data_IF_520437914884
#
_entry.id   IF_520437914884
#
_cell.length_a   1.000
_cell.length_b   1.000
_cell.length_c   1.000
_cell.angle_alpha   90.00
_cell.angle_beta   90.00
_cell.angle_gamma   90.00
#
_symmetry.space_group_name_H-M   'P 1'
#
loop_
_entity.id
_entity.type
_entity.pdbx_description
1 polymer ?
#
# COMPACT_ATOMS: atom_id res chain seq x y z
N UNK A 1 -2.78 16.54 -13.64
CA UNK A 1 -1.22 16.78 -13.35
C UNK A 1 -1.74 18.27 -13.16
N UNK A 2 -0.57 18.81 -11.90
CA UNK A 2 -0.62 20.20 -11.50
C UNK A 2 0.42 20.73 -12.09
N UNK A 3 0.56 21.70 -12.61
CA UNK A 3 2.65 22.15 -12.98
C UNK A 3 2.69 23.75 -12.80
N UNK A 4 3.30 24.09 -11.99
CA UNK A 4 3.59 24.97 -11.63
C UNK A 4 4.14 26.13 -12.31
N UNK A 5 4.64 27.75 -12.21
CA UNK A 5 5.52 28.75 -12.65
C UNK A 5 6.76 28.34 -12.16
N UNK A 6 7.34 28.04 -10.83
CA UNK A 6 8.01 28.12 -10.45
C UNK A 6 9.07 26.65 -10.53
N UNK A 7 10.27 26.81 -10.66
CA UNK A 7 11.21 25.29 -10.88
C UNK A 7 10.61 24.77 -9.80
N UNK A 8 10.08 23.47 -9.80
CA UNK A 8 10.54 22.84 -8.30
C UNK A 8 10.63 20.45 -8.87
N UNK A 9 10.55 19.92 -7.93
CA UNK A 9 10.78 18.51 -8.17
C UNK A 9 8.95 18.20 -9.20
N UNK A 10 9.47 17.33 -9.81
CA UNK A 10 8.44 15.73 -10.27
C UNK A 10 7.76 15.09 -9.27
N UNK A 11 6.84 15.13 -8.45
CA UNK A 11 6.41 13.99 -8.42
C UNK A 11 5.54 13.08 -8.54
N UNK A 12 5.21 12.10 -8.66
CA UNK A 12 4.48 10.98 -9.54
C UNK A 12 4.04 10.57 -8.13
N UNK A 13 2.16 10.63 -8.42
CA UNK A 13 1.47 10.00 -7.13
C UNK A 13 0.59 8.69 -7.46
N UNK A 14 1.05 7.35 -7.69
CA UNK A 14 -0.73 6.64 -8.38
C UNK A 14 -1.21 6.42 -7.47
N UNK A 15 -2.28 5.54 -8.16
CA UNK A 15 -3.40 4.80 -7.30
C UNK A 15 -4.17 3.74 -8.14
N UNK A 16 -4.92 2.72 -7.82
CA UNK A 16 -5.56 1.70 -8.54
C UNK A 16 -4.47 0.65 -9.51
N UNK A 17 -3.25 0.90 -8.84
CA UNK A 17 -2.61 -0.34 -9.52
C UNK A 17 -3.74 -1.73 -9.28
N UNK A 18 -3.95 -2.08 -7.70
CA UNK A 18 -4.95 -3.06 -8.30
C UNK A 18 -6.35 -2.80 -7.67
N UNK A 19 -7.25 -3.10 -8.86
CA UNK A 19 -8.22 -2.89 -8.92
C UNK A 19 -9.63 -2.78 -7.65
N UNK A 20 -9.56 -3.37 -6.76
CA UNK A 20 -10.45 -3.45 -5.52
C UNK A 20 -9.53 -2.68 -3.85
N UNK A 21 -8.63 -2.02 -4.33
CA UNK A 21 -8.11 -1.58 -3.18
C UNK A 21 -8.37 0.40 -3.32
N UNK A 22 -9.46 0.31 -2.81
CA UNK A 22 -10.09 1.49 -3.09
C UNK A 22 -10.06 2.91 -2.42
N UNK A 23 -8.99 2.66 -1.26
CA UNK A 23 -8.91 3.55 -0.22
C UNK A 23 -7.48 4.55 -0.91
N UNK A 24 -7.03 3.68 -1.43
CA UNK A 24 -5.93 4.75 -2.24
C UNK A 24 -6.23 5.51 -3.40
N UNK A 25 -7.07 4.84 -3.82
CA UNK A 25 -7.61 5.69 -5.35
C UNK A 25 -8.63 6.63 -4.46
N UNK A 26 -9.40 6.52 -3.41
CA UNK A 26 -10.26 7.74 -2.72
C UNK A 26 -9.22 8.50 -1.98
N UNK A 27 -8.19 8.52 -1.71
CA UNK A 27 -6.93 9.51 -1.46
C UNK A 27 -6.75 10.15 -2.65
N UNK A 28 -5.93 9.64 -3.68
CA UNK A 28 -5.43 10.38 -4.99
C UNK A 28 -6.52 11.18 -5.21
N UNK A 29 -7.93 10.99 -5.39
CA UNK A 29 -9.09 11.68 -6.35
C UNK A 29 -8.79 12.91 -4.64
N UNK A 30 -9.44 12.32 -3.55
CA UNK A 30 -9.33 13.86 -2.37
C UNK A 30 -8.17 14.91 -2.55
N UNK A 31 -6.91 14.27 -2.42
CA UNK A 31 -5.77 15.01 -2.51
C UNK A 31 -5.78 15.76 -4.05
N UNK A 32 -6.21 15.28 -5.14
CA UNK A 32 -6.31 16.02 -6.63
C UNK A 32 -7.09 17.28 -6.03
N UNK A 33 -8.46 17.06 -5.71
CA UNK A 33 -9.51 18.07 -5.36
C UNK A 33 -8.90 19.01 -4.14
N UNK A 34 -8.17 18.64 -3.75
CA UNK A 34 -7.66 19.49 -2.45
C UNK A 34 -6.21 20.45 -3.06
N UNK A 35 -5.90 20.02 -4.03
CA UNK A 35 -4.78 20.98 -4.86
C UNK A 35 -5.26 21.84 -5.56
N UNK A 36 -6.64 21.81 -6.26
CA UNK A 36 -7.53 22.62 -6.97
C UNK A 36 -7.12 23.94 -7.14
N UNK A 37 -6.62 24.51 -7.15
CA UNK A 37 -6.13 26.45 -6.94
C UNK A 37 -5.04 26.70 -5.91
N UNK A 38 -4.23 25.82 -5.39
CA UNK A 38 -3.30 25.97 -5.00
C UNK A 38 -2.33 26.19 -5.86
N UNK A 39 -0.90 27.07 -5.37
CA UNK A 39 0.23 27.68 -6.35
C UNK A 39 0.62 26.09 -6.10
N UNK A 40 1.79 26.39 -6.84
CA UNK A 40 2.09 24.92 -7.40
C UNK A 40 4.07 25.15 -7.70
N UNK A 41 5.07 24.41 -6.86
CA UNK A 41 6.55 24.53 -7.18
C UNK A 41 6.73 23.14 -7.68
N UNK A 42 7.09 23.27 -9.73
CA UNK A 42 7.37 21.90 -9.62
C UNK A 42 6.41 21.40 -10.70
N UNK A 43 6.08 20.11 -10.60
CA UNK A 43 4.79 19.97 -11.08
C UNK A 43 4.20 18.37 -10.22
N UNK A 44 2.67 18.00 -9.65
CA UNK A 44 2.23 17.26 -9.14
C UNK A 44 2.05 16.34 -10.10
N UNK A 45 1.99 14.71 -10.75
CA UNK A 45 1.00 14.18 -11.57
C UNK A 45 0.28 13.24 -10.60
N UNK A 46 -1.01 13.14 -10.74
CA UNK A 46 -1.73 11.88 -9.92
C UNK A 46 -2.51 10.93 -10.89
N UNK A 47 -1.95 10.00 -10.81
CA UNK A 47 -2.84 8.93 -11.91
C UNK A 47 -3.98 8.18 -10.86
N UNK A 48 -4.93 8.12 -10.41
CA UNK A 48 -5.56 7.90 -9.69
C UNK A 48 -6.24 6.60 -9.46
N UNK A 49 -6.39 6.24 -11.28
CA UNK A 49 -7.19 4.79 -11.48
C UNK A 49 -6.41 3.78 -12.25
N UNK A 50 -5.08 3.54 -12.38
CA UNK A 50 -4.21 2.54 -12.98
C UNK A 50 -4.30 1.21 -13.85
N UNK A 51 -5.21 0.62 -13.00
CA UNK A 51 -5.92 -0.44 -13.28
C UNK A 51 -7.32 -0.37 -13.69
N UNK A 52 -8.19 0.38 -14.75
CA UNK A 52 -9.52 0.24 -14.88
C UNK A 52 -10.32 -0.78 -14.96
N UNK A 53 -9.69 -1.94 -15.69
CA UNK A 53 -9.78 -3.21 -16.05
C UNK A 53 -10.38 -3.74 -14.63
N UNK A 54 -9.12 -3.77 -14.10
CA UNK A 54 -9.84 -4.77 -12.38
C UNK A 54 -10.73 -3.60 -11.69
N UNK A 55 -10.98 -2.44 -11.25
CA UNK A 55 -11.65 -1.44 -11.22
C UNK A 55 -13.12 -1.82 -11.67
N UNK A 56 -13.32 -1.71 -13.17
CA UNK A 56 -14.75 -2.11 -13.40
C UNK A 56 -15.12 -3.74 -13.09
N UNK A 57 -13.91 -4.56 -12.72
CA UNK A 57 -14.57 -6.22 -12.29
C UNK A 57 -14.17 -5.81 -10.79
N UNK A 58 -14.20 -4.79 -9.69
CA UNK A 58 -14.05 -5.20 -8.27
C UNK A 58 -12.77 -6.38 -8.30
N UNK A 59 -11.93 -6.37 -9.08
CA UNK A 59 -10.63 -7.47 -8.90
C UNK A 59 -9.46 -6.89 -8.61
N UNK A 60 -8.81 -8.08 -8.39
CA UNK A 60 -6.88 -7.39 -7.75
C UNK A 60 -6.78 -6.89 -9.23
N UNK A 61 -6.75 -8.11 -9.78
CA UNK A 61 -5.93 -8.33 -11.23
C UNK A 61 -6.26 -7.42 -12.38
N UNK A 62 -5.37 -6.84 -13.08
CA UNK A 62 -5.66 -6.55 -14.55
C UNK A 62 -6.47 -7.58 -15.44
N UNK A 63 -7.04 -7.61 -16.09
CA UNK A 63 -7.59 -8.30 -17.12
C UNK A 63 -7.62 -7.21 -18.75
N UNK A 64 -7.61 -8.42 -19.36
CA UNK A 64 -7.18 -8.13 -20.83
C UNK A 64 -8.40 -7.57 -21.80
N UNK A 65 -8.46 -7.38 -22.70
CA UNK A 65 -9.96 -7.46 -23.31
C UNK A 65 -9.67 -8.53 -24.31
N UNK A 66 -8.92 -9.51 -24.44
CA UNK A 66 -8.41 -10.60 -25.79
C UNK A 66 -8.73 -11.26 -24.15
N UNK A 67 -9.59 -12.32 -25.38
CA UNK A 67 -10.68 -13.99 -24.46
C UNK A 67 -9.61 -14.76 -24.13
N UNK A 68 -8.69 -14.92 -24.90
CA UNK A 68 -7.52 -15.94 -24.53
C UNK A 68 -6.58 -15.85 -23.17
N UNK A 69 -6.46 -14.24 -22.74
CA UNK A 69 -5.78 -13.59 -21.94
C UNK A 69 -5.78 -13.95 -20.58
N UNK A 70 -5.17 -14.66 -19.91
CA UNK A 70 -5.35 -14.69 -18.09
C UNK A 70 -5.29 -13.29 -17.68
N UNK A 71 -6.07 -12.86 -16.25
CA UNK A 71 -5.29 -11.92 -15.66
C UNK A 71 -4.26 -12.05 -15.04
N UNK A 72 -3.52 -10.76 -14.20
CA UNK A 72 -2.45 -10.84 -14.23
C UNK A 72 -2.18 -9.28 -12.97
N UNK A 73 -1.43 -10.09 -12.16
CA UNK A 73 -0.83 -8.88 -10.97
C UNK A 73 -0.41 -8.00 -10.96
N UNK A 74 -0.63 -6.70 -11.71
CA UNK A 74 0.21 -5.48 -12.22
C UNK A 74 1.74 -5.24 -11.77
N UNK A 75 1.44 -5.35 -10.35
CA UNK A 75 2.23 -4.76 -9.05
C UNK A 75 3.25 -5.99 -9.31
N UNK A 76 3.56 -6.62 -10.35
CA UNK A 76 4.49 -8.12 -9.97
C UNK A 76 5.28 -8.03 -11.85
N UNK A 77 4.69 -7.20 -12.51
CA UNK A 77 5.10 -6.84 -13.79
C UNK A 77 6.08 -5.85 -14.54
N UNK A 78 5.94 -4.80 -13.50
CA UNK A 78 6.80 -3.54 -14.27
C UNK A 78 8.45 -3.77 -14.11
N UNK A 79 8.72 -3.45 -14.82
CA UNK A 79 8.30 -2.12 -15.44
C UNK A 79 7.57 -2.39 -17.28
N UNK A 80 7.50 -4.16 -17.11
CA UNK A 80 6.89 -4.46 -18.32
C UNK A 80 8.13 -4.54 -19.30
N UNK A 81 7.21 -5.29 -20.60
CA UNK A 81 8.03 -5.24 -21.85
C UNK A 81 7.24 -5.28 -23.09
N UNK A 82 7.37 -4.70 -24.14
CA UNK A 82 6.62 -3.94 -25.20
C UNK A 82 6.75 -5.22 -26.21
N UNK A 83 7.24 -6.09 -25.79
CA UNK A 83 6.91 -7.24 -26.35
C UNK A 83 6.11 -9.07 -26.31
N UNK A 84 6.23 -8.64 -24.77
CA UNK A 84 5.50 -9.48 -23.66
C UNK A 84 3.55 -9.57 -24.12
N UNK A 85 2.98 -10.17 -23.12
CA UNK A 85 1.72 -10.71 -23.06
C UNK A 85 0.67 -9.01 -22.96
N UNK A 86 -0.79 -8.68 -22.77
CA UNK A 86 -1.09 -7.18 -22.59
C UNK A 86 -0.71 -6.78 -21.16
N UNK A 87 -0.89 -7.62 -20.20
CA UNK A 87 -0.25 -6.98 -19.12
C UNK A 87 1.05 -6.22 -19.06
N UNK A 88 1.80 -7.23 -19.57
CA UNK A 88 3.25 -6.44 -19.65
C UNK A 88 3.37 -5.31 -20.27
N UNK A 89 2.92 -5.21 -21.62
CA UNK A 89 3.20 -4.20 -22.62
C UNK A 89 2.17 -2.87 -22.43
N UNK A 90 1.04 -2.79 -21.25
CA UNK A 90 0.05 -2.32 -20.43
C UNK A 90 1.00 -1.48 -19.91
N UNK A 91 1.97 -2.47 -18.91
CA UNK A 91 2.84 -1.84 -17.78
C UNK A 91 4.29 -1.09 -18.14
N UNK A 92 4.37 -1.84 -19.52
CA UNK A 92 5.84 -0.96 -20.37
C UNK A 92 5.32 0.52 -20.81
N UNK A 93 3.90 0.28 -21.44
CA UNK A 93 3.71 1.64 -21.90
C UNK A 93 3.46 2.43 -20.79
N UNK A 94 2.92 2.28 -19.72
CA UNK A 94 2.68 3.59 -18.68
C UNK A 94 3.91 3.74 -18.17
N UNK A 95 4.94 2.69 -18.30
CA UNK A 95 6.42 2.90 -17.42
C UNK A 95 7.31 4.10 -18.00
N UNK A 96 7.07 3.97 -18.91
CA UNK A 96 7.96 4.71 -20.43
C UNK A 96 7.16 5.93 -20.89
N UNK A 97 6.25 6.03 -20.96
CA UNK A 97 5.13 7.52 -21.73
C UNK A 97 5.11 8.37 -20.15
N UNK A 98 4.62 7.59 -19.25
CA UNK A 98 3.89 8.12 -18.36
C UNK A 98 4.24 8.66 -16.69
N UNK A 99 4.73 7.21 -16.60
CA UNK A 99 5.34 7.18 -14.92
C UNK A 99 6.79 7.51 -14.90
N UNK A 100 7.88 6.85 -15.32
CA UNK A 100 9.12 7.95 -15.33
C UNK A 100 9.37 8.76 -15.86
N UNK A 101 9.02 9.39 -16.99
CA UNK A 101 9.22 10.53 -17.75
C UNK A 101 8.76 12.08 -16.89
N UNK A 102 8.03 11.62 -15.81
CA UNK A 102 7.25 12.50 -14.50
C UNK A 102 7.63 12.57 -13.40
N UNK A 103 8.76 11.57 -12.94
CA UNK A 103 9.34 11.48 -11.79
C UNK A 103 10.63 11.80 -11.23
N UNK A 104 10.56 12.77 -10.48
CA UNK A 104 11.91 12.72 -9.61
C UNK A 104 11.86 11.91 -7.87
N UNK A 105 10.05 11.75 -7.91
CA UNK A 105 9.76 10.85 -7.05
C UNK A 105 8.39 10.32 -7.00
N UNK A 106 8.09 9.38 -6.53
CA UNK A 106 7.00 8.64 -6.77
C UNK A 106 6.32 8.21 -5.28
N UNK A 107 5.20 7.90 -5.27
CA UNK A 107 4.15 7.70 -4.02
C UNK A 107 3.09 6.65 -4.96
N UNK A 108 2.84 5.24 -4.43
CA UNK A 108 2.05 4.38 -4.52
C UNK A 108 1.70 3.84 -3.45
N UNK A 109 -0.02 4.71 -3.77
CA UNK A 109 -1.44 4.47 -3.07
C UNK A 109 -2.03 3.03 -2.88
N UNK A 110 -1.83 2.53 -1.95
CA UNK A 110 -2.99 1.32 -1.95
C UNK A 110 -3.59 1.12 -1.08
N UNK A 111 -4.19 -0.54 -1.32
CA UNK A 111 -4.85 -0.54 0.33
C UNK A 111 -4.64 -2.39 0.33
N UNK A 112 -4.37 -2.48 1.64
CA UNK A 112 -3.86 -4.40 2.11
C UNK A 112 -5.29 -5.10 1.40
N UNK A 113 -4.86 -6.71 1.13
CA UNK A 113 -5.42 -7.20 0.58
C UNK A 113 -6.68 -7.35 1.42
N UNK A 114 -8.28 -7.64 1.22
CA UNK A 114 -9.69 -7.60 1.76
C UNK A 114 -9.28 -8.94 2.87
N UNK A 115 -10.25 -9.28 4.11
CA UNK A 115 -10.34 -10.04 4.99
C UNK A 115 -9.38 -9.82 6.24
N UNK A 116 -8.50 -9.26 5.94
CA UNK A 116 -7.79 -9.09 7.54
C UNK A 116 -7.16 -7.86 7.26
N UNK A 117 -7.39 -7.10 8.43
CA UNK A 117 -7.41 -5.94 9.13
C UNK A 117 -5.92 -5.02 8.87
N UNK A 118 -5.26 -3.68 8.61
CA UNK A 118 -4.64 -2.97 8.46
C UNK A 118 -4.49 -1.78 9.21
N UNK A 119 -3.39 -1.20 9.72
CA UNK A 119 -3.26 0.33 10.02
C UNK A 119 -2.41 0.69 8.83
N UNK A 120 -2.45 2.27 8.89
CA UNK A 120 -1.73 3.11 7.85
C UNK A 120 -0.23 2.74 7.98
N UNK A 121 -0.36 2.19 7.17
CA UNK A 121 1.33 1.30 6.73
C UNK A 121 2.44 2.30 5.36
N UNK A 122 3.25 1.91 5.59
CA UNK A 122 3.91 2.54 5.15
C UNK A 122 5.43 1.30 4.50
N UNK A 123 5.78 0.80 3.06
CA UNK A 123 6.82 0.89 2.22
C UNK A 123 7.86 1.82 2.11
N UNK A 124 9.64 1.57 2.64
CA UNK A 124 10.48 2.22 2.64
C UNK A 124 11.55 1.17 1.83
N UNK A 125 12.50 1.89 1.14
CA UNK A 125 13.78 1.25 1.06
C UNK A 125 14.86 2.01 1.86
N UNK A 126 15.18 1.48 2.91
CA UNK A 126 16.47 2.24 4.04
C UNK A 126 17.32 2.58 3.29
N UNK A 127 17.81 2.00 2.45
CA UNK A 127 19.04 2.10 1.48
C UNK A 127 18.62 3.92 0.76
N UNK A 128 17.78 4.52 0.67
CA UNK A 128 17.34 5.93 -0.08
C UNK A 128 16.74 6.56 0.95
N UNK A 129 17.59 7.36 1.27
CA UNK A 129 17.73 8.72 2.20
C UNK A 129 16.09 9.64 1.99
N UNK A 130 15.80 9.35 0.95
CA UNK A 130 14.51 10.61 0.49
C UNK A 130 13.64 9.63 0.27
N UNK A 131 13.48 8.41 0.85
CA UNK A 131 12.48 6.97 0.77
C UNK A 131 12.10 7.28 1.90
N UNK A 132 12.79 6.74 3.22
CA UNK A 132 12.80 7.06 4.84
C UNK A 132 11.64 8.10 4.99
N UNK A 133 12.20 9.41 4.23
CA UNK A 133 12.62 11.21 4.67
C UNK A 133 10.75 10.90 4.17
N UNK A 134 10.06 10.73 2.92
CA UNK A 134 9.03 10.49 2.56
C UNK A 134 8.10 9.88 3.62
N UNK A 135 8.26 8.39 3.59
CA UNK A 135 7.68 7.33 4.62
C UNK A 135 7.01 8.05 6.21
N UNK A 136 8.24 8.65 6.01
CA UNK A 136 8.27 9.17 7.80
C UNK A 136 7.01 10.60 7.55
N UNK A 137 7.21 11.57 6.95
CA UNK A 137 6.40 12.45 6.38
C UNK A 137 5.06 12.13 6.11
N UNK A 138 4.61 10.98 5.92
CA UNK A 138 3.26 10.35 5.89
C UNK A 138 2.46 10.03 6.94
N UNK A 139 3.55 10.04 7.96
CA UNK A 139 2.94 9.62 9.51
C UNK A 139 2.21 8.40 9.71
N UNK A 140 2.50 7.35 9.28
CA UNK A 140 1.87 6.02 9.39
C UNK A 140 1.87 5.62 10.88
N UNK A 141 0.65 4.21 11.15
CA UNK A 141 1.21 3.64 12.44
C UNK A 141 2.34 2.84 12.19
N UNK A 142 2.95 2.66 10.83
CA UNK A 142 3.84 1.66 10.63
C UNK A 142 4.65 1.71 9.36
N UNK A 143 6.25 1.99 9.64
CA UNK A 143 7.16 1.89 8.69
C UNK A 143 7.82 0.36 8.22
N UNK A 144 7.36 -0.84 6.96
CA UNK A 144 8.76 -1.53 6.68
C UNK A 144 10.16 -1.22 6.02
N UNK A 145 10.80 -1.37 6.67
CA UNK A 145 11.99 -1.32 5.60
C UNK A 145 12.08 -2.36 4.76
N UNK A 146 11.47 -2.35 3.10
CA UNK A 146 11.35 -2.73 2.54
C UNK A 146 12.39 -2.95 1.28
N UNK A 147 13.33 -3.52 0.59
CA UNK A 147 14.27 -3.60 -0.17
C UNK A 147 13.73 -3.95 -1.53
N UNK A 148 12.24 -4.28 -1.36
CA UNK A 148 11.48 -4.48 -2.69
C UNK A 148 12.12 -5.68 -3.52
N UNK A 149 11.13 -5.83 -4.24
CA UNK A 149 10.52 -7.33 -4.95
C UNK A 149 10.47 -6.77 -6.37
N UNK A 150 11.32 -7.51 -7.37
CA UNK A 150 11.08 -7.27 -8.40
C UNK A 150 10.01 -7.32 -9.33
N UNK A 151 9.55 -6.55 -10.02
CA UNK A 151 8.31 -6.34 -10.71
C UNK A 151 7.22 -5.43 -10.04
N UNK A 152 7.47 -5.29 -8.76
CA UNK A 152 6.58 -4.40 -7.69
C UNK A 152 6.86 -2.70 -8.46
N UNK A 153 5.86 -1.68 -8.61
CA UNK A 153 6.01 -0.01 -9.09
C UNK A 153 7.20 0.47 -8.04
N UNK A 154 7.28 0.15 -6.95
CA UNK A 154 7.92 1.00 -6.15
C UNK A 154 9.69 0.65 -6.12
N UNK A 155 9.90 -0.48 -6.20
CA UNK A 155 10.87 -1.11 -6.42
C UNK A 155 11.30 -1.23 -7.62
N UNK A 156 10.64 -0.61 -9.14
CA UNK A 156 11.16 -0.31 -10.15
C UNK A 156 11.68 1.43 -9.97
N UNK A 157 10.92 2.08 -9.30
CA UNK A 157 11.24 3.98 -9.36
C UNK A 157 12.31 3.49 -8.60
N UNK A 158 12.70 2.97 -7.43
CA UNK A 158 14.19 2.59 -6.82
C UNK A 158 15.24 2.71 -7.51
N UNK A 159 14.79 1.33 -8.41
CA UNK A 159 15.90 0.84 -8.93
C UNK A 159 16.06 1.81 -10.05
N UNK A 160 15.43 3.10 -10.44
CA UNK A 160 15.49 3.98 -11.61
C UNK A 160 16.23 5.36 -10.99
N UNK A 161 16.50 4.91 -10.18
CA UNK A 161 17.43 6.25 -9.29
C UNK A 161 16.10 7.04 -9.40
N UNK A 162 14.47 6.92 -8.54
CA UNK A 162 13.66 7.47 -8.24
C UNK A 162 12.87 7.45 -7.33
N UNK A 163 13.29 7.87 -5.52
CA UNK A 163 12.97 7.74 -4.99
C UNK A 163 11.13 7.46 -4.59
N UNK A 164 10.83 6.16 -3.98
CA UNK A 164 9.90 6.02 -4.14
C UNK A 164 8.92 5.47 -2.59
N UNK A 165 7.79 5.22 -2.35
CA UNK A 165 7.32 4.38 -1.31
C UNK A 165 6.17 3.82 -1.52
N UNK A 166 5.78 2.80 -0.94
CA UNK A 166 4.13 2.23 -1.44
C UNK A 166 3.68 2.86 0.18
N UNK A 167 2.26 3.44 -0.11
CA UNK A 167 1.40 3.93 1.06
C UNK A 167 0.31 2.55 1.06
N UNK A 168 0.14 1.87 2.48
CA UNK A 168 -1.20 0.94 2.19
C UNK A 168 -2.24 1.70 3.61
N UNK A 169 -3.19 2.12 2.90
CA UNK A 169 -4.41 3.02 3.13
C UNK A 169 -5.79 1.68 4.06
N UNK A 170 -5.27 1.23 4.76
CA UNK A 170 -6.09 0.26 5.54
C UNK A 170 -6.41 -1.06 4.32
N UNK A 171 -7.42 -1.58 4.80
CA UNK A 171 -7.78 -2.74 4.16
C UNK A 171 -8.52 -2.58 2.86
N UNK A 172 -8.35 -3.50 1.60
CA UNK A 172 -8.90 -3.58 0.37
C UNK A 172 -11.35 -3.88 0.71
N UNK A 173 -11.41 -3.12 -0.40
CA UNK A 173 -12.62 -3.59 -0.15
C UNK A 173 -14.11 -3.11 1.42
N UNK A 174 -13.08 -1.87 1.58
CA UNK A 174 -13.65 -1.49 2.70
C UNK A 174 -13.19 0.22 2.48
N UNK A 175 -14.67 1.01 2.67
CA UNK A 175 -14.19 2.51 2.85
C UNK A 175 -13.71 3.05 3.92
N UNK A 176 -12.69 3.30 4.52
CA UNK A 176 -12.31 4.04 5.70
C UNK A 176 -12.08 5.94 5.56
N UNK A 177 -12.85 6.35 5.82
CA UNK A 177 -12.60 7.73 5.66
C UNK A 177 -11.47 8.81 6.14
N UNK A 178 -11.31 7.99 7.63
CA UNK A 178 -10.37 8.30 8.81
C UNK A 178 -8.94 8.02 8.07
N UNK A 179 -8.63 6.48 7.91
CA UNK A 179 -7.39 6.51 7.12
C UNK A 179 -7.30 7.17 5.50
N UNK A 180 -8.06 7.60 4.52
CA UNK A 180 -8.02 8.00 3.75
C UNK A 180 -7.83 9.28 4.23
N UNK A 181 -8.25 10.07 4.79
CA UNK A 181 -7.55 11.61 5.38
C UNK A 181 -6.61 11.67 5.83
N UNK A 182 -6.13 10.58 6.55
CA UNK A 182 -4.72 10.76 7.77
C UNK A 182 -3.61 10.40 6.25
N UNK A 183 -3.84 9.49 5.43
CA UNK A 183 -3.30 9.30 3.65
C UNK A 183 -2.71 11.07 3.09
N UNK A 184 -4.16 11.02 2.89
CA UNK A 184 -3.86 12.68 2.11
C UNK A 184 -3.19 13.57 3.04
N UNK A 185 -3.51 13.91 4.16
CA UNK A 185 -2.35 14.80 5.07
C UNK A 185 -0.59 14.29 5.05
N UNK A 186 -0.88 12.97 5.12
CA UNK A 186 0.67 12.35 4.59
C UNK A 186 1.03 12.83 3.43
N UNK A 187 0.58 12.28 2.64
CA UNK A 187 0.38 12.98 1.19
C UNK A 187 0.73 14.79 0.94
N UNK A 188 0.13 15.36 1.56
CA UNK A 188 0.22 16.87 1.61
C UNK A 188 1.98 17.34 2.23
N UNK A 189 2.08 16.57 3.34
CA UNK A 189 3.44 16.71 4.26
C UNK A 189 4.37 16.38 3.32
N UNK A 190 4.39 15.24 2.73
CA UNK A 190 5.50 15.21 1.49
C UNK A 190 5.88 16.09 0.48
N UNK A 191 4.10 16.93 -0.25
CA UNK A 191 4.24 17.98 -1.04
C UNK A 191 5.12 19.12 -0.94
N UNK A 192 4.41 19.73 1.32
CA UNK A 192 5.48 20.80 1.51
C UNK A 192 6.49 20.85 2.14
N UNK A 193 7.20 19.53 2.48
CA UNK A 193 8.00 19.73 2.84
C UNK A 193 9.30 19.86 1.81
N UNK A 194 8.66 18.88 0.41
CA UNK A 194 9.69 19.23 -0.91
C UNK A 194 9.35 20.55 -1.74
N UNK A 195 8.83 21.61 -0.39
CA UNK A 195 8.30 22.53 -1.36
C UNK A 195 7.57 22.39 -3.00
N UNK A 196 6.54 21.08 -3.04
CA UNK A 196 5.97 21.64 -4.12
C UNK A 196 4.67 21.98 -3.82
N UNK A 197 3.88 22.51 -2.66
CA UNK A 197 2.69 23.66 -2.41
C UNK A 197 3.35 23.95 -1.13
N UNK A 198 2.73 25.45 -0.89
CA UNK A 198 2.54 25.90 0.56
C UNK A 198 2.33 25.13 1.92
N UNK A 199 3.08 25.85 2.86
CA UNK A 199 2.44 25.50 4.36
C UNK A 199 3.43 24.72 5.12
N UNK A 200 3.03 24.56 6.52
CA UNK A 200 3.69 23.65 7.23
C UNK A 200 3.35 22.11 7.36
N UNK A 201 4.16 21.43 7.72
CA UNK A 201 4.37 19.80 7.81
C UNK A 201 3.68 20.27 8.77
N UNK A 202 2.33 18.84 9.02
CA UNK A 202 1.83 18.24 10.34
C UNK A 202 2.00 17.51 10.82
N UNK A 203 2.24 17.66 12.02
CA UNK A 203 2.69 16.05 12.61
C UNK A 203 1.21 16.12 13.42
N UNK A 204 0.82 14.55 12.92
CA UNK A 204 -0.25 13.94 13.59
C UNK A 204 -0.08 12.89 14.74
N UNK A 205 1.22 12.77 15.20
CA UNK A 205 1.83 12.36 16.59
C UNK A 205 1.37 10.76 16.70
N UNK A 206 0.94 9.94 15.82
CA UNK A 206 0.68 8.40 16.25
C UNK A 206 1.98 7.87 16.27
N UNK A 207 2.23 7.01 17.33
CA UNK A 207 3.35 6.32 18.00
C UNK A 207 4.29 5.38 16.22
N UNK A 208 4.53 5.87 15.43
CA UNK A 208 5.12 5.20 14.27
C UNK A 208 6.00 3.82 14.89
N UNK A 209 5.40 2.25 13.98
CA UNK A 209 6.86 1.08 14.69
C UNK A 209 7.11 1.59 13.23
N UNK A 210 8.89 1.50 13.46
CA UNK A 210 9.74 0.92 12.25
C UNK A 210 10.48 -0.45 12.82
N UNK A 211 9.86 -1.13 11.67
CA UNK A 211 10.34 -2.73 11.60
C UNK A 211 11.20 -3.38 10.03
N UNK A 212 11.54 -4.52 10.71
CA UNK A 212 12.55 -5.06 9.13
C UNK A 212 11.87 -6.23 8.63
N UNK A 213 11.59 -6.70 10.06
CA UNK A 213 10.62 -8.51 9.99
C UNK A 213 9.33 -8.63 10.31
N UNK A 214 8.85 -8.97 9.33
CA UNK A 214 7.43 -9.41 9.22
C UNK A 214 7.40 -11.26 9.20
N UNK A 215 6.50 -11.41 10.37
CA UNK A 215 5.72 -12.79 10.82
C UNK A 215 4.71 -13.00 10.93
N UNK A 216 4.28 -14.15 9.65
CA UNK A 216 2.83 -14.02 9.52
C UNK A 216 2.56 -15.84 10.38
N UNK A 217 1.18 -15.39 11.13
CA UNK A 217 0.86 -16.58 11.82
C UNK A 217 -0.13 -17.21 10.46
N UNK A 218 -0.31 -17.88 10.15
CA UNK A 218 -1.10 -18.93 9.19
C UNK A 218 -2.18 -20.20 9.37
N UNK A 219 -3.34 -20.37 8.74
CA UNK A 219 -4.31 -21.30 9.72
C UNK A 219 -3.84 -22.48 8.86
N UNK A 220 -3.72 -23.20 10.27
CA UNK A 220 -3.13 -24.72 9.61
C UNK A 220 -4.09 -25.47 8.70
N UNK A 221 -5.43 -25.68 8.96
CA UNK A 221 -6.76 -26.17 8.51
C UNK A 221 -7.58 -25.04 8.18
N UNK A 222 -9.07 -25.79 7.67
CA UNK A 222 -10.00 -25.05 7.37
C UNK A 222 -10.74 -24.63 8.94
N UNK A 223 -11.74 -23.64 9.03
CA UNK A 223 -12.38 -23.82 10.06
C UNK A 223 -12.45 -21.92 10.09
N UNK A 224 -12.93 -21.97 10.95
CA UNK A 224 -13.51 -20.12 12.12
C UNK A 224 -12.64 -19.92 12.79
N UNK A 225 -11.88 -18.61 12.64
CA UNK A 225 -10.90 -18.14 13.18
C UNK A 225 -11.10 -16.92 14.59
N UNK A 226 -11.51 -17.02 15.44
CA UNK A 226 -11.42 -15.44 16.41
C UNK A 226 -10.05 -15.38 16.68
N UNK A 227 -9.80 -13.98 16.35
CA UNK A 227 -8.48 -13.16 16.99
C UNK A 227 -9.06 -12.41 18.43
N UNK A 228 -8.18 -12.51 19.03
CA UNK A 228 -7.72 -12.14 20.63
C UNK A 228 -7.07 -10.45 20.58
N UNK A 229 -6.55 -10.15 19.24
CA UNK A 229 -5.61 -9.05 19.12
C UNK A 229 -6.03 -7.99 18.82
N UNK A 230 -5.47 -6.57 18.83
CA UNK A 230 -6.09 -5.79 18.14
C UNK A 230 -4.95 -5.04 17.16
N UNK A 231 -4.89 -4.32 16.35
CA UNK A 231 -3.90 -3.55 15.48
C UNK A 231 -3.49 -2.63 16.97
N UNK A 232 -1.61 -2.93 16.10
CA UNK A 232 -0.65 -1.95 17.22
C UNK A 232 -0.49 -2.45 18.20
N UNK A 233 -1.68 -4.01 18.97
CA UNK A 233 -0.94 -4.58 19.98
C UNK A 233 0.50 -5.16 20.18
N UNK A 234 1.07 -4.41 21.22
CA UNK A 234 2.30 -5.66 21.29
C UNK A 234 2.13 -6.83 22.19
N UNK A 235 2.51 -7.53 21.54
CA UNK A 235 2.75 -9.24 22.24
C UNK A 235 3.40 -9.52 22.38
N UNK A 236 3.66 -10.67 23.24
CA UNK A 236 4.49 -11.28 24.14
C UNK A 236 4.97 -12.95 23.40
N UNK A 237 6.15 -13.07 23.26
CA UNK A 237 6.36 -14.78 23.13
C UNK A 237 5.48 -15.75 23.46
N UNK A 238 4.73 -16.70 22.82
CA UNK A 238 3.85 -17.58 23.88
C UNK A 238 2.62 -16.78 24.00
N UNK A 239 1.93 -15.31 23.76
CA UNK A 239 1.01 -15.22 24.20
C UNK A 239 -0.42 -15.32 23.09
N UNK A 240 -1.57 -15.67 23.60
CA UNK A 240 -2.62 -16.42 22.67
C UNK A 240 -2.59 -15.46 21.86
N UNK A 241 -3.22 -15.48 20.32
CA UNK A 241 -3.33 -14.27 19.20
C UNK A 241 -4.75 -14.81 18.80
N UNK A 242 -4.86 -15.77 18.43
CA UNK A 242 -6.52 -16.62 17.73
C UNK A 242 -6.71 -18.20 18.27
N UNK A 243 -8.06 -18.31 18.29
CA UNK A 243 -8.70 -19.35 18.06
C UNK A 243 -9.13 -20.50 16.97
N UNK A 244 -8.89 -20.92 16.65
CA UNK A 244 -9.98 -21.70 15.09
C UNK A 244 -11.07 -23.02 15.80
N UNK A 245 -11.91 -23.05 15.21
CA UNK A 245 -13.20 -23.52 15.70
C UNK A 245 -13.72 -24.41 14.33
N UNK A 246 -14.21 -25.99 14.45
CA UNK A 246 -14.82 -26.41 13.44
C UNK A 246 -16.36 -25.83 13.10
N UNK A 247 -16.74 -26.49 11.73
CA UNK A 247 -18.43 -26.11 12.07
C UNK A 247 -19.16 -26.27 13.16
N UNK A 248 -19.11 -27.42 13.74
CA UNK A 248 -20.03 -27.71 14.89
C UNK A 248 -19.77 -26.52 16.04
N UNK A 249 -18.55 -25.70 16.17
CA UNK A 249 -18.05 -24.69 17.55
C UNK A 249 -16.66 -25.20 18.65
N UNK A 250 -16.74 -26.35 17.99
CA UNK A 250 -15.60 -26.86 18.53
C UNK A 250 -14.31 -26.52 18.60
N UNK A 251 -13.33 -26.27 19.79
CA UNK A 251 -12.12 -25.68 19.31
C UNK A 251 -11.15 -26.78 18.79
N UNK A 252 -10.37 -26.44 17.77
CA UNK A 252 -9.42 -27.40 16.61
C UNK A 252 -7.73 -26.86 16.92
N UNK A 253 -7.76 -25.77 17.06
CA UNK A 253 -6.37 -25.09 16.90
C UNK A 253 -6.30 -24.12 17.76
N UNK A 254 -5.35 -23.58 18.52
CA UNK A 254 -4.89 -22.61 19.11
C UNK A 254 -3.84 -21.67 18.85
N UNK A 255 -3.49 -20.32 18.00
CA UNK A 255 -2.11 -19.01 17.53
C UNK A 255 -1.68 -19.06 18.59
N UNK A 256 -0.51 -18.90 19.00
CA UNK A 256 0.44 -18.03 19.53
C UNK A 256 1.22 -17.19 19.03
N UNK A 257 1.80 -15.99 19.74
CA UNK A 257 2.77 -15.71 18.90
C UNK A 257 4.49 -16.07 19.42
N UNK A 258 5.24 -16.54 18.52
CA UNK A 258 6.19 -17.01 18.36
C UNK A 258 7.29 -16.46 19.09
N UNK A 259 7.18 -14.90 18.52
CA UNK A 259 8.10 -13.74 19.14
C UNK A 259 7.46 -12.77 19.89
N UNK A 260 8.34 -11.56 20.31
CA UNK A 260 7.90 -10.72 21.29
C UNK A 260 7.59 -9.35 19.96
N UNK A 261 6.26 -8.96 19.77
CA UNK A 261 6.41 -8.06 18.32
C UNK A 261 4.80 -7.23 18.42
N UNK A 262 4.83 -6.39 17.66
CA UNK A 262 3.51 -5.39 17.53
C UNK A 262 2.86 -6.06 16.21
N UNK A 263 1.20 -6.51 16.37
CA UNK A 263 0.30 -6.67 15.62
C UNK A 263 0.30 -5.68 14.15
N UNK A 264 0.49 -6.13 13.18
CA UNK A 264 0.24 -4.77 12.19
C UNK A 264 -0.94 -5.79 11.12
N UNK A 265 -1.61 -6.64 11.73
CA UNK A 265 -2.67 -7.34 10.92
C UNK A 265 -3.13 -8.19 11.45
N UNK A 266 -4.61 -8.53 11.97
CA UNK A 266 -5.49 -9.67 11.93
C UNK A 266 -6.73 -9.83 11.04
N UNK A 267 -7.06 -11.01 11.14
CA UNK A 267 -8.07 -11.23 9.91
C UNK A 267 -9.51 -10.43 10.67
N UNK A 268 -10.33 -10.31 9.80
CA UNK A 268 -12.06 -9.87 9.97
C UNK A 268 -12.67 -11.08 9.89
N UNK A 269 -12.35 -11.66 8.00
CA UNK A 269 -13.73 -12.47 8.15
C UNK A 269 -13.73 -13.76 9.05
N UNK A 270 -14.10 -14.43 10.07
CA UNK A 270 -13.67 -15.76 10.51
C UNK A 270 -13.44 -17.04 9.87
N UNK A 271 -13.92 -17.27 8.32
CA UNK A 271 -13.29 -17.83 7.32
C UNK A 271 -12.40 -18.33 7.44
N UNK A 272 -11.44 -19.04 7.42
CA UNK A 272 -10.42 -18.79 6.90
C UNK A 272 -9.58 -20.88 6.21
N UNK A 273 -9.24 -20.61 4.96
CA UNK A 273 -8.62 -21.56 4.73
C UNK A 273 -7.26 -22.05 5.08
N UNK A 274 -6.86 -23.22 4.89
CA UNK A 274 -5.50 -23.94 5.09
C UNK A 274 -4.58 -22.43 4.35
N UNK A 275 -3.34 -22.43 5.26
CA UNK A 275 -2.15 -21.15 4.91
C UNK A 275 -2.96 -19.76 4.78
N UNK A 276 -3.82 -19.42 5.05
CA UNK A 276 -4.66 -18.14 5.17
C UNK A 276 -4.24 -17.37 6.27
N UNK A 277 -3.81 -15.69 6.37
CA UNK A 277 -3.39 -15.27 7.57
C UNK A 277 -4.49 -14.83 8.08
N UNK A 278 -3.63 -15.38 9.90
CA UNK A 278 -4.64 -15.20 11.02
C UNK A 278 -4.10 -13.93 11.64
N UNK A 279 -2.39 -13.83 12.10
CA UNK A 279 -2.29 -12.57 12.29
C UNK A 279 -0.79 -12.59 11.60
N UNK A 280 -0.63 -10.81 11.15
CA UNK A 280 0.83 -10.65 10.80
C UNK A 280 1.61 -9.64 12.27
N UNK A 281 2.86 -9.61 12.52
CA UNK A 281 3.38 -9.25 12.83
C UNK A 281 4.94 -8.30 12.49
N UNK A 282 5.30 -7.26 13.28
CA UNK A 282 6.42 -6.66 12.60
C UNK A 282 7.38 -6.88 13.68
N UNK A 283 8.98 -6.95 13.92
CA UNK A 283 9.58 -6.70 14.56
C UNK A 283 11.00 -6.01 14.12
#
# INVERSE_FOLDING_TARGET
MFKGDKPGKRIMITAGVHGDEQNGILTAQKLARELEGQSISGCITIVPTVNLSGIARHSRDFHSAAPDSSSANLNRVFPGNPNGDDASRYANSLWENLLKPNADLAIDLHSQTSGSAYPLYAFADYRLDDSIRMARLINPDVILNDPGDPGILETVYNRADIPSITIEVGIGRYTDLEMIQRATTGVQNVLKDYQLIEGDVVDLDPPCVEGERITSVRAEQGGFVICHVELMDLVEAGQKLATQYNSFGDEIQTYYSPIKATVISHNVESVRAPGSLVVRLID
#
